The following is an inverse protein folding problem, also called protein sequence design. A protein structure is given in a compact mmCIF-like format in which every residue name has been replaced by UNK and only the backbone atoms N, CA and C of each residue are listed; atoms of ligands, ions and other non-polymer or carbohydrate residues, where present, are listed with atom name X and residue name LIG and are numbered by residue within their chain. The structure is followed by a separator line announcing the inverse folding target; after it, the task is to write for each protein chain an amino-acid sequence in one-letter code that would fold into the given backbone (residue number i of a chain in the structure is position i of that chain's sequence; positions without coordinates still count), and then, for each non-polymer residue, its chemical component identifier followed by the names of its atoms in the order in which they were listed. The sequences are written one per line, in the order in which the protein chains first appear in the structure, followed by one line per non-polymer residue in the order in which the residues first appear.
data_IF_107930085474
#
_entry.id   IF_107930085474
#
_cell.length_a   1.000
_cell.length_b   1.000
_cell.length_c   1.000
_cell.angle_alpha   90.00
_cell.angle_beta   90.00
_cell.angle_gamma   90.00
#
_symmetry.space_group_name_H-M   'P 1'
#
loop_
_entity.id
_entity.type
_entity.pdbx_description
1 polymer ?
#
# COMPACT_ATOMS: atom_id res chain seq x y z
N UNK A 1 -27.24 -2.15 15.55
CA UNK A 1 -26.88 -2.63 14.68
C UNK A 1 -25.86 -2.26 13.95
N UNK A 2 -25.04 -3.21 13.67
CA UNK A 2 -23.50 -2.87 12.59
C UNK A 2 -24.07 -2.66 11.53
N UNK A 3 -23.36 -1.52 10.36
CA UNK A 3 -23.25 -1.53 9.57
C UNK A 3 -21.91 -1.49 8.45
N UNK A 4 -22.05 -2.05 7.19
CA UNK A 4 -20.26 -2.82 6.92
C UNK A 4 -20.48 -1.72 5.19
N UNK A 5 -19.35 -1.38 4.79
CA UNK A 5 -19.09 -1.07 3.03
C UNK A 5 -18.36 -2.34 2.66
N UNK A 6 -18.25 -1.99 1.23
CA UNK A 6 -17.29 -3.15 0.89
C UNK A 6 -16.19 -2.31 0.24
N UNK A 7 -15.05 -2.29 0.44
CA UNK A 7 -13.93 -1.52 -0.07
C UNK A 7 -13.64 -1.72 -1.08
N UNK A 8 -13.72 -3.15 -1.21
CA UNK A 8 -12.81 -3.24 -3.09
C UNK A 8 -13.70 -4.33 -3.33
N UNK A 9 -13.92 -4.73 -4.41
CA UNK A 9 -13.97 -5.79 -5.07
C UNK A 9 -13.02 -6.85 -5.62
N UNK A 10 -12.05 -6.23 -6.07
CA UNK A 10 -10.28 -6.91 -6.23
C UNK A 10 -9.62 -6.04 -5.85
N UNK A 11 -8.76 -7.33 -4.60
CA UNK A 11 -7.80 -7.45 -4.14
C UNK A 11 -6.61 -7.90 -4.80
N UNK A 12 -5.04 -7.20 -4.83
CA UNK A 12 -4.25 -8.11 -5.25
C UNK A 12 -2.68 -8.12 -3.93
N UNK A 13 -1.98 -8.80 -3.94
CA UNK A 13 -0.78 -8.30 -3.51
C UNK A 13 0.77 -8.96 -4.40
N UNK A 14 1.72 -7.96 -4.94
CA UNK A 14 2.32 -8.01 -5.66
C UNK A 14 3.55 -8.06 -4.51
N UNK A 15 4.60 -9.34 -4.83
CA UNK A 15 5.55 -9.11 -4.13
C UNK A 15 7.02 -8.50 -4.89
N UNK A 16 7.60 -7.59 -4.28
CA UNK A 16 8.70 -6.32 -5.13
C UNK A 16 10.26 -7.35 -5.10
N UNK A 17 10.32 -8.37 -4.36
CA UNK A 17 10.95 -8.95 -4.41
C UNK A 17 12.66 -8.62 -3.81
N UNK A 18 12.14 -7.25 -2.88
CA UNK A 18 12.92 -6.55 -1.97
C UNK A 18 12.73 -6.60 -0.47
N UNK A 19 11.93 -7.72 -0.24
CA UNK A 19 11.23 -7.37 1.17
C UNK A 19 10.25 -6.45 1.45
N UNK A 20 9.40 -5.80 0.12
CA UNK A 20 8.02 -5.08 0.18
C UNK A 20 6.95 -5.96 -0.71
N UNK A 21 6.25 -4.93 -0.32
CA UNK A 21 4.73 -5.91 -0.93
C UNK A 21 3.83 -4.71 -1.27
N UNK A 22 3.77 -4.83 -2.26
CA UNK A 22 2.36 -3.91 -2.83
C UNK A 22 1.44 -4.37 -2.83
N UNK A 23 0.28 -3.69 -1.86
CA UNK A 23 -1.23 -4.11 -1.59
C UNK A 23 -1.85 -3.18 -2.65
N UNK A 24 -2.95 -3.53 -3.86
CA UNK A 24 -3.71 -2.69 -4.57
C UNK A 24 -5.20 -3.26 -4.23
N UNK A 25 -5.75 -2.23 -3.98
CA UNK A 25 -7.00 -2.59 -3.74
C UNK A 25 -8.25 -1.94 -4.41
N UNK A 26 -9.12 -2.08 -5.32
CA UNK A 26 -9.96 -1.60 -6.39
C UNK A 26 -11.48 -1.99 -6.27
N UNK A 27 -11.92 -0.85 -6.66
CA UNK A 27 -13.82 -1.03 -6.43
C UNK A 27 -14.00 -0.57 -7.55
N UNK A 28 -14.97 -1.18 -7.92
CA UNK A 28 -16.17 -1.18 -9.01
C UNK A 28 -16.81 0.49 -8.88
N UNK A 29 -16.62 1.84 -9.59
CA UNK A 29 -17.60 2.40 -9.66
C UNK A 29 -18.62 2.78 -10.76
N UNK A 30 -19.82 2.67 -10.30
CA UNK A 30 -20.96 2.30 -11.45
C UNK A 30 -21.41 3.43 -12.09
N UNK A 31 -20.51 4.65 -11.32
CA UNK A 31 -21.19 5.90 -12.50
C UNK A 31 -19.95 6.29 -13.56
N UNK A 32 -18.79 5.78 -13.19
CA UNK A 32 -17.81 6.24 -13.99
C UNK A 32 -17.84 5.10 -15.02
N UNK A 33 -18.39 3.51 -14.47
CA UNK A 33 -18.05 2.68 -15.16
C UNK A 33 -16.79 2.02 -15.62
N UNK A 34 -16.14 2.38 -14.18
CA UNK A 34 -14.41 1.79 -13.78
C UNK A 34 -14.47 1.53 -12.80
N UNK A 35 -12.97 1.09 -13.04
CA UNK A 35 -12.62 0.82 -11.39
C UNK A 35 -11.52 1.87 -10.81
N UNK A 36 -12.29 1.83 -9.30
CA UNK A 36 -10.86 3.01 -8.66
C UNK A 36 -9.82 2.28 -7.74
N UNK A 37 -8.38 2.25 -7.79
CA UNK A 37 -7.99 1.30 -6.91
C UNK A 37 -6.92 2.21 -6.28
N UNK A 38 -6.98 1.79 -5.02
CA UNK A 38 -5.48 2.81 -4.07
C UNK A 38 -5.04 1.57 -3.88
N UNK A 39 -3.72 1.96 -4.00
CA UNK A 39 -2.36 1.20 -3.31
C UNK A 39 -1.82 1.59 -2.24
N UNK A 40 -0.93 0.55 -1.89
CA UNK A 40 -0.24 0.54 -0.31
C UNK A 40 0.98 -0.36 -0.50
N UNK A 41 1.98 0.36 0.33
CA UNK A 41 3.00 -1.00 0.46
C UNK A 41 3.05 -1.09 1.77
N UNK A 42 3.78 -2.27 2.26
CA UNK A 42 3.94 -2.84 3.61
C UNK A 42 5.36 -3.42 3.02
N UNK A 43 6.41 -3.77 4.38
CA UNK A 43 7.16 -4.51 4.56
C UNK A 43 6.87 -6.00 4.78
N UNK A 44 7.36 -7.33 3.89
CA UNK A 44 6.39 -8.57 3.77
C UNK A 44 6.20 -9.28 5.09
N UNK A 45 7.11 -8.99 6.05
CA UNK A 45 6.92 -9.61 7.57
C UNK A 45 6.17 -8.68 8.47
N UNK A 46 5.40 -7.60 8.41
CA UNK A 46 4.95 -6.43 8.95
C UNK A 46 3.50 -6.46 7.94
N UNK A 47 2.33 -6.93 8.91
CA UNK A 47 0.85 -6.98 8.21
C UNK A 47 0.15 -5.30 8.31
N UNK A 48 1.48 -4.24 8.57
CA UNK A 48 0.96 -2.96 8.09
C UNK A 48 0.83 -2.32 6.82
N UNK A 49 -0.54 -1.89 6.23
CA UNK A 49 -0.66 -1.51 5.18
C UNK A 49 -0.03 -0.09 5.26
N UNK A 50 1.06 0.56 4.45
CA UNK A 50 1.56 1.98 4.44
C UNK A 50 0.37 2.67 3.17
N UNK A 51 -0.39 3.72 3.40
CA UNK A 51 -1.12 4.17 1.96
C UNK A 51 -0.08 5.22 1.13
N UNK A 52 0.10 5.05 -0.14
CA UNK A 52 0.75 5.29 -1.40
C UNK A 52 -0.48 7.06 -1.54
N UNK A 53 -0.26 7.68 -0.54
CA UNK A 53 -1.07 9.01 -0.43
C UNK A 53 -1.35 9.15 -1.96
N UNK A 54 0.01 9.64 -2.79
CA UNK A 54 -0.27 9.88 -4.78
C UNK A 54 -0.84 8.79 -5.35
N UNK A 55 -1.23 7.70 -4.50
CA UNK A 55 -1.86 6.80 -5.84
C UNK A 55 -3.24 5.78 -5.21
N UNK A 56 -4.01 6.90 -4.82
CA UNK A 56 -5.51 7.01 -4.29
C UNK A 56 -6.14 7.09 -5.26
N UNK A 57 -7.72 6.05 -5.67
CA UNK A 57 -8.38 6.23 -6.33
C UNK A 57 -8.07 6.83 -8.14
N UNK A 58 -7.00 5.87 -8.42
CA UNK A 58 -6.52 5.52 -9.84
C UNK A 58 -7.51 4.92 -10.40
N UNK A 59 -7.94 5.74 -11.66
CA UNK A 59 -8.73 4.99 -12.46
C UNK A 59 -8.47 3.96 -13.57
N UNK A 60 -9.09 2.31 -13.70
CA UNK A 60 -8.79 1.94 -14.34
C UNK A 60 -10.11 1.66 -15.24
N UNK A 61 -9.94 1.57 -16.75
CA UNK A 61 -11.01 1.31 -17.53
C UNK A 61 -10.88 -0.06 -18.27
N UNK A 62 -10.76 -1.23 -16.83
CA UNK A 62 -10.52 -2.83 -17.25
C UNK A 62 -11.75 -3.17 -16.76
N UNK A 63 -12.16 -4.11 -17.35
CA UNK A 63 -13.15 -5.57 -17.32
C UNK A 63 -12.25 -6.29 -16.03
N UNK A 64 -13.67 -7.09 -15.43
CA UNK A 64 -12.93 -8.60 -14.39
C UNK A 64 -12.15 -8.76 -14.62
N UNK A 65 -11.97 -9.35 -15.78
CA UNK A 65 -10.79 -10.16 -16.14
C UNK A 65 -9.78 -9.96 -16.55
N UNK A 66 -9.79 -8.78 -16.87
CA UNK A 66 -8.05 -7.64 -17.00
C UNK A 66 -7.50 -7.07 -15.93
N UNK A 67 -8.25 -6.39 -15.24
CA UNK A 67 -8.31 -5.64 -14.01
C UNK A 67 -7.16 -5.96 -13.07
N UNK A 68 -7.23 -7.50 -12.93
CA UNK A 68 -5.48 -7.63 -12.16
C UNK A 68 -4.65 -7.07 -13.10
N UNK A 69 -4.22 -7.90 -14.26
CA UNK A 69 -2.90 -7.54 -14.90
C UNK A 69 -3.21 -6.02 -15.22
N UNK A 70 -3.84 -5.62 -15.51
CA UNK A 70 -3.65 -3.53 -15.46
C UNK A 70 -2.96 -3.31 -14.56
N UNK A 71 -3.18 -3.81 -12.76
CA UNK A 71 -2.99 -3.15 -11.93
C UNK A 71 -1.25 -3.56 -11.84
N UNK A 72 -1.01 -4.93 -12.07
CA UNK A 72 0.51 -5.53 -12.10
C UNK A 72 0.98 -4.33 -12.90
N UNK A 73 0.54 -3.97 -14.33
CA UNK A 73 1.05 -3.36 -15.21
C UNK A 73 1.55 -2.04 -14.48
N UNK A 74 0.63 -1.59 -13.34
CA UNK A 74 0.48 -0.17 -13.34
C UNK A 74 1.47 -0.19 -12.18
N UNK A 75 1.43 -1.13 -11.55
CA UNK A 75 2.99 -1.06 -10.30
C UNK A 75 4.37 -1.54 -10.97
N UNK A 76 4.00 -2.08 -12.20
CA UNK A 76 5.62 -1.91 -12.57
C UNK A 76 5.93 -1.04 -13.35
N UNK A 77 4.71 0.07 -13.93
CA UNK A 77 5.21 1.37 -13.96
C UNK A 77 5.83 2.18 -13.33
N UNK A 78 5.19 1.80 -12.06
CA UNK A 78 5.21 2.72 -10.57
C UNK A 78 7.00 2.68 -10.22
N UNK A 79 7.66 1.45 -10.34
CA UNK A 79 8.79 1.10 -9.85
C UNK A 79 9.73 1.80 -11.26
N UNK A 80 9.56 1.40 -12.49
CA UNK A 80 10.15 1.75 -13.40
C UNK A 80 10.59 3.43 -13.24
N UNK A 81 9.07 4.64 -12.44
CA UNK A 81 9.04 5.71 -12.29
C UNK A 81 9.95 6.16 -10.71
N UNK A 82 10.14 5.13 -9.89
CA UNK A 82 10.99 5.09 -8.79
C UNK A 82 10.26 5.62 -7.62
N UNK A 83 8.60 5.80 -8.21
CA UNK A 83 7.29 6.16 -7.44
C UNK A 83 7.46 5.09 -6.34
N UNK A 84 7.84 3.71 -6.39
CA UNK A 84 7.82 2.80 -5.01
C UNK A 84 9.43 2.95 -4.04
N UNK A 85 10.05 3.78 -4.43
CA UNK A 85 11.04 3.37 -3.57
C UNK A 85 10.95 4.90 -2.98
N UNK A 86 10.42 5.70 -2.82
CA UNK A 86 10.25 7.10 -1.83
C UNK A 86 9.13 6.53 -1.22
N UNK A 87 8.75 5.52 -0.97
CA UNK A 87 7.66 4.55 -0.04
C UNK A 87 8.45 3.95 0.50
N UNK A 88 9.21 3.48 0.15
CA UNK A 88 10.01 2.79 0.63
C UNK A 88 10.91 3.44 1.72
N UNK A 89 11.72 4.50 0.97
CA UNK A 89 11.92 5.35 1.72
C UNK A 89 11.51 6.13 3.38
N UNK A 90 10.68 6.37 2.72
CA UNK A 90 9.66 6.91 3.63
C UNK A 90 9.24 5.65 4.88
N UNK A 91 8.79 4.34 5.27
CA UNK A 91 8.84 3.19 5.39
C UNK A 91 9.68 3.10 6.72
N UNK A 92 10.78 3.02 5.94
CA UNK A 92 11.96 2.83 6.78
C UNK A 92 12.67 3.91 7.41
N UNK A 93 12.45 5.76 7.22
CA UNK A 93 12.61 6.52 8.08
C UNK A 93 11.68 6.36 9.18
N UNK A 94 10.61 6.05 8.85
CA UNK A 94 9.07 5.73 10.28
C UNK A 94 9.52 4.97 11.18
N UNK A 95 10.22 3.20 10.52
CA UNK A 95 10.68 2.06 11.79
C UNK A 95 12.06 2.66 12.26
N UNK A 96 12.78 3.57 11.87
CA UNK A 96 14.03 3.73 12.68
C UNK A 96 13.60 5.00 13.48
N UNK A 97 12.62 5.99 13.58
CA UNK A 97 11.68 6.73 14.46
C UNK A 97 11.29 6.30 15.04
N UNK A 98 10.61 5.27 15.06
CA UNK A 98 10.16 4.37 16.50
C UNK A 98 11.27 3.82 16.93
N UNK A 99 12.16 3.54 16.52
CA UNK A 99 12.94 1.89 17.09
C UNK A 99 13.99 3.17 17.93
N UNK A 100 14.43 4.09 17.19
CA UNK A 100 14.84 5.13 18.12
C UNK A 100 14.38 5.78 19.32
N UNK A 101 12.85 6.40 19.34
CA UNK A 101 12.26 6.63 20.17
C UNK A 101 11.90 5.25 21.00
N UNK A 102 11.68 4.05 20.76
CA UNK A 102 11.31 3.08 21.91
C UNK A 102 12.92 2.69 22.77
N UNK A 103 14.23 3.26 22.04
CA UNK A 103 15.37 3.00 22.69
C UNK A 103 15.25 3.96 23.86
N UNK A 104 15.18 5.10 23.70
CA UNK A 104 14.93 6.17 24.50
C UNK A 104 13.97 6.01 25.70
N UNK A 105 12.63 5.62 25.35
CA UNK A 105 11.92 5.17 26.40
C UNK A 105 12.57 4.50 27.35
N UNK A 106 13.66 3.35 26.57
CA UNK A 106 13.64 1.84 27.99
C UNK A 106 14.46 2.48 28.42
N UNK A 107 15.77 3.48 28.16
CA UNK A 107 16.72 4.35 28.79
C UNK A 107 15.97 4.71 30.07
N UNK A 108 14.82 5.66 29.66
CA UNK A 108 14.16 6.41 30.83
C UNK A 108 13.96 5.37 31.96
N UNK A 109 13.30 4.25 31.35
CA UNK A 109 12.22 2.83 32.14
C UNK A 109 13.42 2.80 33.00
N UNK A 110 14.58 2.45 32.71
CA UNK A 110 15.61 2.14 33.35
C UNK A 110 16.38 2.70 34.37
N UNK A 111 16.24 3.81 34.34
CA UNK A 111 16.74 4.81 35.04
C UNK A 111 16.05 5.17 36.41
N UNK A 112 14.66 4.53 36.49
CA UNK A 112 13.76 4.24 37.85
C UNK A 112 14.61 3.23 38.32
#
# INVERSE_FOLDING_TARGET
MLRYEIIANVGISVDLHNNYTVVALAKWNKEKESYLATFYIKQTDIDHLDLMDDQIEIEFSSEIKTIKNDLVKYIEMLIERGIIQRYIDRYKYELDCIDRGTAMFELERNVK
#
